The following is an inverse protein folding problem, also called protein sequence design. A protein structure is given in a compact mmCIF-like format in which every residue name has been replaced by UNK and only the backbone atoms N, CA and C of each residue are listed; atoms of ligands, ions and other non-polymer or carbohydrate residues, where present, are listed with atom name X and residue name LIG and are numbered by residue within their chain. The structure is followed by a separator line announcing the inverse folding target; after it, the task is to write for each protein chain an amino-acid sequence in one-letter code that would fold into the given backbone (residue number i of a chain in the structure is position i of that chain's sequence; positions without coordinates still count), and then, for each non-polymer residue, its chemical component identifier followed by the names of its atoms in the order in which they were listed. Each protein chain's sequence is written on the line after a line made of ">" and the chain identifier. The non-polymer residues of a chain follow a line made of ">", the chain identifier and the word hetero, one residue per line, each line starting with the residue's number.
data_IF_303247549734
#
_entry.id   IF_303247549734
#
_cell.length_a   1.000
_cell.length_b   1.000
_cell.length_c   1.000
_cell.angle_alpha   90.00
_cell.angle_beta   90.00
_cell.angle_gamma   90.00
#
_symmetry.space_group_name_H-M   'P 1'
#
loop_
_entity.id
_entity.type
_entity.pdbx_description
1 polymer ?
#
# COMPACT_ATOMS: atom_id res chain seq x y z
N UNK A 1 16.60 3.06 1.28
CA UNK A 1 15.23 2.91 1.28
C UNK A 1 14.35 2.86 2.46
N UNK A 2 13.57 3.69 2.02
CA UNK A 2 12.37 3.78 3.35
C UNK A 2 11.82 2.46 3.60
N UNK A 3 11.92 1.66 3.11
CA UNK A 3 11.36 0.48 3.42
C UNK A 3 12.11 -0.88 4.18
N UNK A 4 13.24 -0.38 3.86
CA UNK A 4 14.26 -1.56 4.96
C UNK A 4 14.52 -0.97 6.61
N UNK A 5 14.39 -1.96 7.38
CA UNK A 5 14.80 -1.72 8.77
C UNK A 5 16.41 -1.64 8.98
N UNK A 6 17.22 -1.90 8.72
CA UNK A 6 18.19 -1.86 8.59
C UNK A 6 18.57 0.14 7.93
N UNK A 7 18.25 0.26 7.11
CA UNK A 7 18.52 1.51 6.60
C UNK A 7 17.75 2.86 7.59
N UNK A 8 16.42 2.10 8.50
CA UNK A 8 15.54 2.54 9.41
C UNK A 8 15.71 2.38 10.39
N UNK A 9 16.89 1.76 11.47
CA UNK A 9 17.15 1.50 12.49
C UNK A 9 17.18 2.42 13.53
N UNK A 10 17.27 3.71 13.13
CA UNK A 10 17.54 5.01 14.25
C UNK A 10 16.20 5.48 14.18
N UNK A 11 15.38 5.43 13.17
CA UNK A 11 14.14 6.18 13.28
C UNK A 11 13.51 4.88 13.97
N UNK A 12 13.29 3.78 13.89
CA UNK A 12 12.56 2.70 14.38
C UNK A 12 13.05 2.67 15.88
N UNK A 13 14.16 2.81 16.56
CA UNK A 13 14.85 3.32 17.83
C UNK A 13 13.83 4.49 18.35
N UNK A 14 13.15 5.15 17.69
CA UNK A 14 12.98 6.64 18.02
C UNK A 14 11.33 6.35 17.97
N UNK A 15 10.72 5.65 17.38
CA UNK A 15 9.07 5.34 17.74
C UNK A 15 8.61 5.82 18.91
N UNK A 16 9.00 5.35 20.12
CA UNK A 16 8.11 5.73 20.97
C UNK A 16 8.04 7.47 21.76
N UNK A 17 9.13 7.99 20.77
CA UNK A 17 9.15 9.68 20.90
C UNK A 17 7.90 10.31 19.62
N UNK A 18 7.40 9.74 18.88
CA UNK A 18 6.59 10.69 17.95
C UNK A 18 5.17 9.39 18.03
N UNK A 19 4.29 9.93 17.55
CA UNK A 19 2.49 9.59 17.63
C UNK A 19 3.07 8.22 16.60
N UNK A 20 3.53 9.34 15.55
CA UNK A 20 3.60 8.68 13.98
C UNK A 20 5.01 9.33 13.41
N UNK A 21 5.99 8.06 13.35
CA UNK A 21 6.99 8.76 12.10
C UNK A 21 6.53 8.40 10.52
N UNK A 22 7.52 9.35 9.50
CA UNK A 22 7.61 8.55 8.33
C UNK A 22 8.92 8.98 7.65
N UNK A 23 9.42 7.98 6.50
CA UNK A 23 10.28 8.54 5.78
C UNK A 23 10.22 8.16 4.19
N UNK A 24 11.02 8.89 3.82
CA UNK A 24 10.99 8.70 2.21
C UNK A 24 12.50 8.08 1.57
N UNK A 25 12.56 7.35 0.48
CA UNK A 25 13.55 7.29 -0.04
C UNK A 25 13.65 8.28 -1.04
N UNK A 26 14.49 8.85 -1.88
CA UNK A 26 15.86 10.16 -2.59
C UNK A 26 14.65 11.10 -3.18
N UNK A 27 14.31 10.52 -4.16
CA UNK A 27 13.04 10.63 -5.01
C UNK A 27 11.91 11.11 -4.33
N UNK A 28 11.39 10.65 -2.63
CA UNK A 28 10.42 10.48 -2.29
C UNK A 28 8.85 9.61 -3.15
N UNK A 29 9.13 9.00 -3.99
CA UNK A 29 7.96 8.58 -4.78
C UNK A 29 7.69 7.17 -3.41
N UNK A 30 8.41 6.81 -2.47
CA UNK A 30 8.17 5.93 -1.50
C UNK A 30 7.84 5.98 0.37
N UNK A 31 7.43 5.50 0.42
CA UNK A 31 7.41 5.83 2.44
C UNK A 31 7.72 4.80 3.27
N UNK A 32 7.78 4.86 4.08
CA UNK A 32 8.22 4.26 5.03
C UNK A 32 7.56 4.57 6.65
N UNK A 33 6.59 3.70 7.03
CA UNK A 33 5.89 4.74 7.96
C UNK A 33 6.10 3.49 9.08
N UNK A 34 6.69 4.29 10.52
CA UNK A 34 7.00 4.03 11.72
C UNK A 34 5.61 4.43 12.75
N UNK A 35 5.58 3.33 13.32
CA UNK A 35 4.25 3.69 14.50
C UNK A 35 4.66 3.20 15.83
N UNK A 36 4.49 3.50 17.04
CA UNK A 36 4.58 2.96 18.38
C UNK A 36 4.19 1.65 18.18
N UNK A 37 3.09 1.07 18.41
CA UNK A 37 2.28 -0.58 18.06
C UNK A 37 3.55 -0.74 17.50
N UNK A 38 3.82 -0.64 16.30
CA UNK A 38 4.43 -1.90 15.54
C UNK A 38 6.08 -1.43 15.15
N UNK A 39 6.69 -0.78 15.15
CA UNK A 39 7.75 -0.18 14.39
C UNK A 39 7.80 -0.11 13.16
N UNK A 40 8.53 0.20 12.23
CA UNK A 40 8.63 0.12 10.53
C UNK A 40 7.08 -1.07 10.14
N UNK A 41 6.39 -0.24 9.76
CA UNK A 41 5.07 -1.36 9.04
C UNK A 41 5.81 -2.13 8.10
N UNK A 42 5.29 -3.36 8.07
CA UNK A 42 5.58 -3.85 6.40
C UNK A 42 4.41 -2.72 5.39
N UNK A 43 4.96 -2.63 4.13
CA UNK A 43 4.39 -2.05 3.06
C UNK A 43 2.58 -2.37 2.55
N UNK A 44 2.67 -3.88 2.19
CA UNK A 44 1.73 -4.53 2.37
C UNK A 44 0.81 -3.97 3.50
N UNK A 45 0.74 -4.01 4.94
CA UNK A 45 -0.17 -4.05 6.18
C UNK A 45 -0.57 -2.40 6.29
N UNK A 46 0.57 -1.18 5.59
CA UNK A 46 -0.10 -0.22 5.75
C UNK A 46 -0.80 0.01 4.56
N UNK A 47 -0.52 0.04 3.08
CA UNK A 47 -1.32 -0.26 1.95
C UNK A 47 -3.04 -1.07 2.40
N UNK A 48 -2.76 -2.18 2.98
CA UNK A 48 -4.43 -2.63 3.27
C UNK A 48 -5.09 -0.85 4.49
N UNK A 49 -4.36 -0.94 5.13
CA UNK A 49 -4.56 0.25 6.45
C UNK A 49 -5.39 2.10 5.67
N UNK A 50 -4.29 2.06 4.86
CA UNK A 50 -4.78 3.76 3.89
C UNK A 50 -5.98 3.41 3.22
N UNK A 51 -6.32 2.24 2.63
CA UNK A 51 -7.15 1.65 1.41
C UNK A 51 -8.47 1.84 2.67
N UNK A 52 -8.89 0.67 4.00
CA UNK A 52 -9.57 0.89 4.69
C UNK A 52 -10.02 2.27 5.25
N UNK A 53 -9.36 2.82 5.28
CA UNK A 53 -9.73 4.54 6.14
C UNK A 53 -9.68 5.21 4.76
N UNK A 54 -9.08 5.26 4.01
CA UNK A 54 -9.66 6.39 2.67
C UNK A 54 -10.84 6.15 2.21
N UNK A 55 -11.30 4.88 1.87
CA UNK A 55 -12.87 3.91 1.21
C UNK A 55 -14.03 4.73 2.51
N UNK A 56 -13.51 5.04 3.89
CA UNK A 56 -14.52 5.07 4.40
C UNK A 56 -14.87 6.74 4.73
N UNK A 57 -13.88 7.45 4.64
CA UNK A 57 -13.43 8.83 5.19
C UNK A 57 -13.56 9.88 3.79
N UNK A 58 -14.01 9.36 2.76
CA UNK A 58 -13.66 10.04 1.72
C UNK A 58 -14.79 10.51 1.41
N UNK A 59 -16.37 10.99 1.60
CA UNK A 59 -17.63 10.77 1.40
C UNK A 59 -17.94 10.84 -0.40
N UNK A 60 -16.87 12.57 -0.55
CA UNK A 60 -17.52 12.89 -1.41
C UNK A 60 -16.51 11.80 -3.16
N UNK A 61 -16.02 10.59 -2.79
CA UNK A 61 -15.36 9.72 -3.76
C UNK A 61 -15.97 9.44 -4.52
N UNK A 62 -16.50 9.16 -5.92
CA UNK A 62 -17.99 7.85 -6.92
C UNK A 62 -17.95 6.66 -5.63
N UNK A 63 -18.71 6.20 -5.79
CA UNK A 63 -19.39 4.79 -5.84
C UNK A 63 -18.31 3.59 -6.43
N UNK A 64 -18.30 4.32 -7.47
CA UNK A 64 -17.05 3.64 -8.73
C UNK A 64 -15.54 3.40 -8.89
N UNK A 65 -15.08 4.59 -7.61
CA UNK A 65 -13.96 4.65 -7.50
C UNK A 65 -13.21 3.25 -6.99
N UNK A 66 -12.54 2.70 -8.01
CA UNK A 66 -11.98 1.40 -7.90
C UNK A 66 -10.20 1.41 -6.83
N UNK A 67 -10.00 0.28 -6.53
CA UNK A 67 -9.06 -0.03 -5.64
C UNK A 67 -7.88 -0.82 -6.98
N UNK A 68 -6.75 -0.34 -6.93
CA UNK A 68 -5.80 -1.20 -8.27
C UNK A 68 -4.59 -1.11 -7.13
N UNK A 69 -4.35 -2.34 -7.32
CA UNK A 69 -3.32 -3.39 -6.81
C UNK A 69 -2.11 -4.20 -7.52
N UNK A 70 -1.06 -4.29 -7.71
CA UNK A 70 -0.30 -5.28 -7.83
C UNK A 70 -0.36 -6.91 -7.31
N UNK A 71 -0.57 -7.63 -8.81
CA UNK A 71 -0.90 -9.27 -8.20
C UNK A 71 -0.06 -10.00 -7.30
N UNK A 72 1.51 -9.05 -7.04
CA UNK A 72 2.22 -9.66 -5.72
C UNK A 72 1.78 -9.26 -4.16
N UNK A 73 1.30 -8.16 -4.13
CA UNK A 73 0.35 -7.54 -3.13
C UNK A 73 -0.28 -8.66 -1.94
N UNK A 74 -0.32 -8.17 -1.09
CA UNK A 74 -0.78 -8.85 -0.34
C UNK A 74 -2.43 -9.36 -0.51
N UNK A 75 -2.93 -10.68 -0.14
CA UNK A 75 -4.14 -10.55 -0.50
C UNK A 75 -5.34 -10.47 0.77
N UNK A 76 -4.85 -9.61 1.72
CA UNK A 76 -5.35 -8.57 2.91
C UNK A 76 -6.28 -7.83 2.11
N UNK A 77 -5.48 -6.99 1.13
CA UNK A 77 -6.27 -5.51 0.45
C UNK A 77 -7.44 -6.32 -0.45
N UNK A 78 -7.57 -7.80 -0.45
CA UNK A 78 -8.58 -8.33 -1.44
C UNK A 78 -9.80 -8.10 -0.55
N UNK A 79 -9.74 -8.68 0.68
CA UNK A 79 -10.43 -8.82 1.43
C UNK A 79 -10.87 -7.37 2.43
N UNK A 80 -10.09 -6.56 2.14
CA UNK A 80 -10.37 -5.25 2.34
C UNK A 80 -11.42 -4.80 1.82
N UNK A 81 -11.35 -4.87 0.50
CA UNK A 81 -11.65 -4.29 -0.82
C UNK A 81 -13.48 -5.13 -0.87
N UNK A 82 -13.36 -5.94 -0.23
CA UNK A 82 -14.67 -6.99 -0.59
C UNK A 82 -15.33 -6.39 0.57
N UNK A 83 -14.75 -6.14 1.82
CA UNK A 83 -15.87 -5.26 3.04
C UNK A 83 -16.57 -4.43 2.45
N UNK A 84 -15.09 -3.58 1.94
CA UNK A 84 -15.68 -1.98 1.92
C UNK A 84 -16.79 -2.10 0.36
N UNK A 85 -17.23 -3.05 0.02
CA UNK A 85 -17.75 -3.26 -1.44
C UNK A 85 -17.29 -2.55 -2.40
N UNK A 86 -15.92 -2.09 -2.80
CA UNK A 86 -15.25 -1.90 -4.04
C UNK A 86 -14.73 -2.46 -5.02
N UNK A 87 -15.05 -2.43 -6.34
CA UNK A 87 -13.96 -3.12 -7.31
C UNK A 87 -12.60 -3.15 -7.23
N UNK A 88 -11.70 -4.01 -7.04
CA UNK A 88 -10.24 -4.53 -7.48
C UNK A 88 -10.18 -4.60 -8.40
N UNK A 89 -9.05 -3.61 -9.19
CA UNK A 89 -8.38 -4.10 -10.16
C UNK A 89 -6.78 -4.89 -9.99
N UNK A 90 -6.82 -5.52 -10.28
CA UNK A 90 -5.40 -6.02 -10.19
C UNK A 90 -4.99 -6.60 -11.66
N UNK A 91 -3.40 -5.82 -11.66
CA UNK A 91 -2.76 -5.40 -12.18
C UNK A 91 -1.17 -6.47 -12.60
N UNK A 92 -0.19 -6.39 -13.32
CA UNK A 92 1.24 -7.09 -12.99
C UNK A 92 1.52 -5.88 -12.25
N UNK A 93 2.78 -6.53 -11.96
CA UNK A 93 4.06 -5.38 -11.30
C UNK A 93 4.26 -4.26 -12.12
N UNK A 94 4.58 -3.02 -11.43
CA UNK A 94 4.44 -1.91 -12.25
C UNK A 94 3.61 -0.95 -12.33
N UNK A 95 3.90 0.70 -11.68
CA UNK A 95 2.95 1.75 -11.45
C UNK A 95 2.44 1.90 -12.84
N UNK A 96 3.14 1.85 -13.68
CA UNK A 96 2.91 2.43 -15.38
C UNK A 96 1.47 1.79 -15.51
N UNK A 97 0.83 0.59 -14.88
CA UNK A 97 -0.43 0.11 -15.02
C UNK A 97 -1.73 0.86 -14.49
N UNK A 98 -0.90 2.13 -13.76
CA UNK A 98 -2.68 2.77 -13.00
C UNK A 98 -2.70 3.93 -13.97
N UNK A 99 -2.23 4.65 -14.46
CA UNK A 99 -1.63 5.83 -15.12
C UNK A 99 -2.83 5.94 -15.57
N UNK A 100 -3.60 5.78 -17.06
CA UNK A 100 -4.68 5.67 -17.49
C UNK A 100 -5.80 5.93 -16.95
N UNK A 101 -6.12 4.74 -15.73
CA UNK A 101 -6.88 4.76 -14.75
C UNK A 101 -7.11 6.00 -14.00
N UNK A 102 -6.13 6.29 -13.43
CA UNK A 102 -5.72 7.98 -12.75
C UNK A 102 -6.27 8.82 -12.95
N UNK A 103 -5.70 8.75 -14.40
CA UNK A 103 -6.16 9.94 -15.08
C UNK A 103 -7.84 10.00 -15.54
N UNK A 104 -7.96 8.94 -16.27
CA UNK A 104 -9.66 9.03 -16.02
C UNK A 104 -11.07 8.76 -15.23
N UNK A 105 -10.25 8.74 -13.92
CA UNK A 105 -11.00 8.70 -12.71
C UNK A 105 -11.16 7.66 -12.09
N UNK A 106 -11.11 6.37 -13.11
CA UNK A 106 -11.21 5.40 -12.27
C UNK A 106 -10.82 4.63 -11.20
N UNK A 107 -9.64 5.23 -10.43
CA UNK A 107 -9.11 4.78 -9.11
C UNK A 107 -9.22 5.91 -7.94
N UNK A 108 -9.92 5.36 -6.93
CA UNK A 108 -9.45 6.34 -5.69
C UNK A 108 -8.18 6.21 -4.98
N UNK A 109 -7.97 5.01 -5.24
CA UNK A 109 -6.43 4.62 -4.77
C UNK A 109 -5.26 3.24 -5.57
N UNK A 110 -3.83 3.89 -5.70
CA UNK A 110 -3.20 2.74 -6.55
C UNK A 110 -2.23 2.22 -5.67
N UNK A 111 -1.75 1.01 -5.62
CA UNK A 111 -0.69 0.83 -5.05
C UNK A 111 0.10 -1.08 -4.76
N UNK A 112 1.63 -0.32 -4.80
CA UNK A 112 2.38 -1.55 -5.11
C UNK A 112 3.06 -2.38 -3.46
N UNK A 113 3.24 -2.99 -3.38
CA UNK A 113 3.73 -3.94 -2.22
C UNK A 113 5.51 -3.51 -1.87
N UNK A 114 6.19 -3.05 -3.08
CA UNK A 114 7.41 -1.92 -2.88
C UNK A 114 7.59 -1.03 -2.03
N UNK A 115 6.23 -0.25 -1.24
CA UNK A 115 6.14 0.66 -0.79
C UNK A 115 5.93 2.46 -1.25
N UNK A 116 5.66 1.97 -2.40
CA UNK A 116 4.89 3.03 -3.60
C UNK A 116 3.63 2.93 -3.58
N UNK A 117 2.58 4.35 -3.56
CA UNK A 117 1.28 3.90 -3.84
C UNK A 117 0.75 5.88 -4.14
N UNK A 118 -0.36 5.57 -4.70
CA UNK A 118 -0.94 7.29 -4.71
C UNK A 118 -2.66 7.50 -4.45
N UNK A 119 -3.26 8.25 -4.70
CA UNK A 119 -4.90 8.39 -4.17
C UNK A 119 -4.98 9.74 -4.37
N UNK A 120 -6.50 9.80 -5.14
CA UNK A 120 -7.00 10.92 -5.53
C UNK A 120 -7.20 12.01 -4.43
N UNK A 121 -7.50 12.87 -4.86
CA UNK A 121 -7.92 14.42 -4.01
C UNK A 121 -9.29 13.90 -3.40
N UNK A 122 -9.58 15.17 -2.35
CA UNK A 122 -10.76 14.42 -1.31
C UNK A 122 -12.13 14.78 -2.91
N UNK A 123 -12.18 15.64 -3.64
CA UNK A 123 -12.98 16.02 -4.77
C UNK A 123 -13.24 14.60 -5.92
N UNK A 124 -12.08 13.66 -5.66
CA UNK A 124 -12.02 12.49 -6.57
C UNK A 124 -11.40 13.03 -7.86
N UNK A 125 -11.00 14.37 -7.86
CA UNK A 125 -9.93 14.52 -9.24
C UNK A 125 -8.58 14.19 -9.09
N UNK A 126 -7.67 13.58 -9.90
CA UNK A 126 -6.22 13.07 -9.71
C UNK A 126 -5.47 14.16 -9.13
N UNK A 127 -4.48 13.68 -8.14
CA UNK A 127 -3.62 14.50 -7.55
C UNK A 127 -2.29 14.02 -8.19
N UNK A 128 -1.40 12.75 -8.52
CA UNK A 128 -0.24 13.07 -9.40
C UNK A 128 -0.51 11.35 -9.98
N UNK A 129 -0.12 11.00 -11.05
CA UNK A 129 0.16 9.71 -11.62
C UNK A 129 1.20 9.46 -11.58
N UNK A 130 2.03 9.75 -10.93
CA UNK A 130 3.41 8.95 -10.30
C UNK A 130 2.96 8.44 -8.46
N UNK A 131 3.95 7.50 -8.03
CA UNK A 131 4.12 7.25 -6.78
C UNK A 131 3.84 8.37 -5.73
N UNK A 132 3.97 8.75 -4.93
CA UNK A 132 4.14 9.54 -4.09
C UNK A 132 4.11 9.60 -2.69
N UNK A 133 4.98 9.31 -1.98
CA UNK A 133 5.59 9.31 -0.37
C UNK A 133 5.07 10.33 0.21
N UNK A 134 4.99 11.17 -0.32
CA UNK A 134 4.78 12.15 1.08
C UNK A 134 3.10 12.05 1.43
N UNK A 135 2.60 11.98 0.17
CA UNK A 135 0.82 12.18 0.82
C UNK A 135 0.74 10.68 1.18
N UNK A 136 1.07 9.74 1.55
CA UNK A 136 1.19 8.46 2.16
C UNK A 136 1.47 8.15 3.56
N UNK A 137 2.68 9.65 3.35
CA UNK A 137 3.25 9.75 5.08
C UNK A 137 2.47 10.84 6.01
N UNK A 138 1.59 11.83 5.25
CA UNK A 138 0.50 12.74 6.05
C UNK A 138 -0.85 11.88 5.80
N UNK A 139 -1.11 10.96 4.95
CA UNK A 139 -2.32 9.98 4.99
C UNK A 139 -2.04 8.88 6.81
N UNK A 140 -1.11 8.63 7.38
CA UNK A 140 -0.47 7.81 8.27
C UNK A 140 -0.73 9.05 9.41
N UNK A 141 -0.08 10.33 9.70
CA UNK A 141 -1.07 11.05 10.65
C UNK A 141 -2.04 11.64 10.31
N UNK A 142 -3.06 11.91 9.68
CA UNK A 142 -4.28 11.76 9.20
C UNK A 142 -5.24 10.46 10.03
N UNK A 143 -4.68 9.40 9.63
CA UNK A 143 -5.35 8.42 10.06
C UNK A 143 -5.08 8.31 11.72
N UNK A 144 -4.31 8.35 11.90
CA UNK A 144 -4.42 8.37 13.66
C UNK A 144 -4.41 9.56 14.37
N UNK A 145 -4.80 10.85 13.85
CA UNK A 145 -5.29 11.93 14.64
C UNK A 145 -7.07 11.67 14.08
N UNK A 146 -7.44 11.14 13.04
CA UNK A 146 -8.93 11.12 12.71
C UNK A 146 -9.21 9.65 13.86
N UNK A 147 -8.54 8.64 13.69
CA UNK A 147 -9.09 7.41 14.47
C UNK A 147 -8.77 7.15 16.22
N UNK A 148 -7.65 8.17 16.46
CA UNK A 148 -7.13 7.88 17.56
C UNK A 148 -6.05 6.84 17.92
N UNK A 149 -5.70 6.05 16.95
CA UNK A 149 -5.15 5.31 16.44
C UNK A 149 -3.87 5.04 15.32
N UNK A 150 -2.94 4.20 15.94
CA UNK A 150 -2.00 4.57 14.58
C UNK A 150 -2.00 3.94 13.94
N UNK A 151 -1.69 3.41 12.64
CA UNK A 151 -1.69 2.47 11.24
C UNK A 151 -1.48 0.92 11.52
N UNK A 152 -0.58 0.91 12.97
CA UNK A 152 -0.06 -0.14 13.14
C UNK A 152 -1.45 -1.09 13.70
N UNK A 153 -2.02 -0.41 14.58
CA UNK A 153 -3.53 -0.58 15.59
C UNK A 153 -4.34 -0.48 14.39
N UNK A 154 -4.98 -0.40 13.66
CA UNK A 154 -5.94 0.24 12.47
C UNK A 154 -5.34 -1.60 11.85
N UNK A 155 -4.11 -1.74 11.37
CA UNK A 155 -4.25 -2.94 10.76
C UNK A 155 -4.10 -4.37 11.67
N UNK A 156 -4.25 -4.09 13.20
CA UNK A 156 -4.62 -5.38 14.00
C UNK A 156 -5.65 -5.50 14.00
N UNK A 157 -6.68 -3.98 13.91
CA UNK A 157 -7.76 -4.49 14.23
C UNK A 157 -8.61 -5.37 12.91
N UNK A 158 -7.84 -5.04 11.51
CA UNK A 158 -8.26 -5.21 10.40
C UNK A 158 -8.02 -6.78 10.49
N UNK A 159 -7.10 -7.48 10.60
CA UNK A 159 -6.30 -8.51 10.78
C UNK A 159 -7.72 -9.50 11.60
N UNK A 160 -7.57 -9.25 12.91
CA UNK A 160 -9.03 -9.52 13.98
C UNK A 160 -9.99 -9.91 13.30
N UNK A 161 -10.38 -9.33 12.49
CA UNK A 161 -11.86 -9.07 11.52
C UNK A 161 -11.55 -10.29 10.57
N UNK A 162 -10.75 -10.23 9.38
CA UNK A 162 -10.66 -10.75 7.85
C UNK A 162 -9.15 -11.83 8.06
N UNK A 163 -9.01 -11.97 8.90
CA UNK A 163 -7.60 -13.02 9.58
C UNK A 163 -6.56 -12.43 9.17
N UNK A 164 -5.40 -12.73 9.73
CA UNK A 164 -3.90 -12.26 9.78
C UNK A 164 -3.28 -13.08 8.49
N UNK A 165 -2.81 -12.29 6.94
CA UNK A 165 -2.62 -13.70 5.99
C UNK A 165 -0.65 -13.07 6.66
N UNK A 166 -0.07 -13.97 6.30
CA UNK A 166 1.56 -14.36 6.29
C UNK A 166 2.51 -14.14 5.44
N UNK A 167 3.31 -13.53 4.76
CA UNK A 167 3.98 -13.21 3.36
C UNK A 167 5.06 -13.57 3.24
N UNK A 168 6.09 -13.92 2.74
CA UNK A 168 7.58 -14.31 2.52
C UNK A 168 8.21 -14.07 0.69
N UNK A 169 8.94 -13.41 0.60
CA UNK A 169 9.15 -13.44 -1.00
C UNK A 169 10.72 -14.18 -0.60
N UNK A 170 10.97 -15.29 -1.57
CA UNK A 170 12.08 -16.41 -1.82
C UNK A 170 12.73 -15.67 -3.26
N UNK A 171 14.09 -15.54 -3.35
CA UNK A 171 14.36 -15.58 -4.50
C UNK A 171 15.31 -16.62 -4.33
N UNK A 172 15.24 -17.56 -5.73
CA UNK A 172 16.38 -18.54 -5.81
C UNK A 172 17.16 -18.52 -7.14
N UNK A 173 18.41 -19.03 -7.13
CA UNK A 173 19.14 -19.04 -8.15
C UNK A 173 18.42 -19.96 -9.70
N UNK A 174 18.62 -19.07 -10.78
CA UNK A 174 18.36 -19.72 -12.22
C UNK A 174 18.76 -19.29 -13.32
N UNK A 175 19.47 -20.40 -14.37
CA UNK A 175 20.22 -20.13 -15.34
C UNK A 175 19.25 -19.29 -16.72
N UNK A 176 19.85 -19.10 -17.53
CA UNK A 176 19.05 -18.36 -18.19
C UNK A 176 18.08 -18.94 -18.81
N UNK A 177 18.04 -20.46 -19.28
CA UNK A 177 17.12 -21.05 -19.86
C UNK A 177 15.99 -21.03 -18.89
N UNK A 178 16.20 -21.49 -18.09
CA UNK A 178 15.46 -21.79 -16.67
C UNK A 178 14.55 -20.39 -16.41
N UNK A 179 14.93 -19.16 -16.79
CA UNK A 179 14.17 -17.70 -16.61
C UNK A 179 13.56 -17.59 -17.81
N UNK A 180 14.12 -18.47 -18.92
CA UNK A 180 13.24 -18.18 -20.78
C UNK A 180 12.47 -18.93 -20.49
N UNK A 181 11.83 -20.70 -19.70
CA UNK A 181 10.87 -21.32 -19.78
C UNK A 181 10.08 -20.69 -18.88
N UNK A 182 10.53 -19.95 -17.57
CA UNK A 182 9.23 -19.41 -16.46
C UNK A 182 8.65 -18.46 -17.15
N UNK A 183 9.41 -17.25 -17.97
CA UNK A 183 8.33 -16.28 -18.90
C UNK A 183 7.37 -17.13 -19.73
N UNK A 184 7.74 -18.21 -20.11
CA UNK A 184 6.34 -19.24 -21.34
C UNK A 184 5.73 -19.74 -20.93
N UNK A 185 5.45 -19.93 -19.63
CA UNK A 185 4.10 -20.77 -18.87
C UNK A 185 2.99 -20.22 -19.18
N UNK A 186 2.18 -21.33 -19.97
CA UNK A 186 0.66 -20.62 -19.92
C UNK A 186 -0.05 -21.85 -18.73
N UNK A 187 -1.34 -21.75 -18.38
CA UNK A 187 -2.06 -22.15 -17.27
C UNK A 187 -2.23 -23.25 -17.00
N UNK A 188 -2.16 -23.83 -19.03
CA UNK A 188 -2.36 -25.45 -19.25
C UNK A 188 -1.27 -26.08 -19.14
N UNK A 189 -0.14 -26.05 -18.89
CA UNK A 189 1.39 -26.44 -18.58
C UNK A 189 1.38 -26.88 -17.24
#
# INVERSE_FOLDING_TARGET
>A
DCSSPYAMAKLIDLKSKFDVAFANDTDADRHGIVTRSSGLMNPNHYLATAIDYLFRHRPEWSDKAAIGKTMVSSSIIDRVAQRLNRKMVEVPVGFKWFVDGLIGGDFGFVGEESAGASFVKRDGSVWTTDKDGIILGLLAAEITARTGKDPGENYAAITSELGAPFYARIDAPANAAQKNVLKKLSPEQ
#
